data_IF_280835993889
#
_entry.id   IF_280835993889
#
_cell.length_a   1.000
_cell.length_b   1.000
_cell.length_c   1.000
_cell.angle_alpha   90.00
_cell.angle_beta   90.00
_cell.angle_gamma   90.00
#
_symmetry.space_group_name_H-M   'P 1'
#
loop_
_entity.id
_entity.type
_entity.pdbx_description
1 polymer ?
#
# COMPACT_ATOMS: atom_id res chain seq x y z
N UNK A 1 21.54 33.84 14.96
CA UNK A 1 21.93 33.73 13.86
C UNK A 1 21.45 32.33 13.14
N UNK A 2 20.67 33.05 11.86
CA UNK A 2 19.79 32.49 11.09
C UNK A 2 20.72 31.90 10.09
N UNK A 3 20.85 30.46 10.15
CA UNK A 3 21.85 30.36 8.76
C UNK A 3 21.30 29.79 7.90
N UNK A 4 21.54 30.66 6.89
CA UNK A 4 20.52 31.16 5.78
C UNK A 4 21.28 30.58 4.36
N UNK A 5 21.76 29.76 4.89
CA UNK A 5 22.72 28.43 3.65
C UNK A 5 21.90 27.24 3.35
N UNK A 6 20.29 27.33 3.83
CA UNK A 6 19.93 26.08 3.45
C UNK A 6 19.40 25.83 2.76
N UNK A 7 18.58 24.65 1.94
CA UNK A 7 17.98 24.26 1.15
C UNK A 7 16.35 25.33 0.71
N UNK A 8 16.63 26.16 2.08
CA UNK A 8 14.67 26.89 1.93
C UNK A 8 15.25 27.99 2.82
N UNK A 9 16.13 28.45 2.75
CA UNK A 9 15.98 29.82 3.42
C UNK A 9 15.17 31.03 3.73
N UNK A 10 14.18 30.84 3.28
CA UNK A 10 13.03 31.84 3.50
C UNK A 10 12.04 31.41 4.39
N UNK A 11 12.20 29.72 4.96
CA UNK A 11 11.29 28.80 5.56
C UNK A 11 9.82 28.27 5.21
N UNK A 12 9.59 29.55 3.86
CA UNK A 12 7.93 29.04 3.24
C UNK A 12 7.94 28.52 2.35
N UNK A 13 6.69 27.52 2.19
CA UNK A 13 6.73 26.63 1.46
C UNK A 13 6.86 26.80 -0.05
N UNK A 14 8.21 25.78 -0.42
CA UNK A 14 8.55 26.61 -2.04
C UNK A 14 7.27 26.35 -2.96
N UNK A 15 5.96 25.76 -2.61
CA UNK A 15 4.70 25.90 -3.92
C UNK A 15 3.83 27.10 -3.89
N UNK A 16 4.85 28.58 -3.15
CA UNK A 16 4.02 29.50 -3.17
C UNK A 16 2.88 29.75 -2.26
N UNK A 17 2.27 29.06 -2.05
CA UNK A 17 1.10 29.13 -0.62
C UNK A 17 1.64 30.64 0.22
N UNK A 18 3.16 30.42 0.83
CA UNK A 18 2.87 31.83 1.85
C UNK A 18 2.52 30.86 3.19
N UNK A 19 2.50 29.94 3.27
CA UNK A 19 2.86 29.55 4.77
C UNK A 19 4.34 29.00 4.66
N UNK A 20 4.49 28.53 6.47
CA UNK A 20 5.72 28.12 6.69
C UNK A 20 5.82 26.86 7.11
N UNK A 21 7.20 26.32 6.19
CA UNK A 21 7.61 24.74 6.30
C UNK A 21 7.36 24.59 7.89
N UNK A 22 7.86 23.47 8.04
CA UNK A 22 8.82 22.60 9.52
C UNK A 22 9.94 22.23 9.34
N UNK A 23 10.79 22.76 10.72
CA UNK A 23 12.43 21.93 10.42
C UNK A 23 12.02 20.61 10.57
N UNK A 24 13.30 20.35 9.85
CA UNK A 24 13.64 19.31 9.65
C UNK A 24 14.23 18.48 10.90
N UNK A 25 13.90 17.03 11.31
CA UNK A 25 13.81 16.48 12.60
C UNK A 25 15.46 15.34 11.96
N UNK A 26 16.06 15.33 10.78
CA UNK A 26 16.79 14.43 10.30
C UNK A 26 17.13 14.63 9.40
N UNK A 27 18.18 14.28 8.56
CA UNK A 27 18.33 14.63 7.34
C UNK A 27 18.05 13.18 6.57
N UNK A 28 17.54 13.87 5.11
CA UNK A 28 17.22 13.04 4.06
C UNK A 28 17.58 13.45 2.57
N UNK A 29 18.58 13.19 2.39
CA UNK A 29 18.99 13.46 0.71
C UNK A 29 18.32 12.94 -0.15
N UNK A 30 17.04 12.27 0.10
CA UNK A 30 16.32 11.68 -1.25
C UNK A 30 15.24 12.78 -1.22
N UNK A 31 15.04 13.76 -0.29
CA UNK A 31 14.02 14.54 0.02
C UNK A 31 14.25 15.66 -0.02
N UNK A 32 16.30 16.06 0.09
CA UNK A 32 16.73 17.25 -0.15
C UNK A 32 16.85 17.66 1.70
N UNK A 33 16.71 17.07 2.64
CA UNK A 33 15.75 17.19 4.04
C UNK A 33 17.29 17.60 4.70
N UNK A 34 17.59 18.68 5.39
CA UNK A 34 18.77 19.33 6.15
C UNK A 34 18.39 19.04 8.09
N UNK A 35 18.73 18.16 8.39
CA UNK A 35 18.17 18.68 9.97
C UNK A 35 18.39 19.99 10.86
N UNK A 36 17.40 20.53 11.06
CA UNK A 36 17.78 21.88 11.70
C UNK A 36 17.52 23.02 10.77
N UNK A 37 17.18 22.49 9.63
CA UNK A 37 16.69 23.46 8.51
C UNK A 37 15.11 23.42 8.10
N UNK A 38 14.70 24.65 7.67
CA UNK A 38 12.68 24.69 7.18
C UNK A 38 12.80 23.17 6.01
N UNK A 39 11.81 22.31 5.79
CA UNK A 39 11.56 21.37 4.85
C UNK A 39 11.35 22.45 3.58
N UNK A 40 11.09 22.06 2.30
CA UNK A 40 11.17 22.61 1.16
C UNK A 40 10.20 22.75 0.78
N UNK A 41 8.76 21.85 1.53
CA UNK A 41 6.96 22.35 1.51
C UNK A 41 6.65 21.82 2.67
N UNK A 42 5.39 22.00 2.71
CA UNK A 42 4.50 21.47 3.83
C UNK A 42 3.82 20.04 3.13
N UNK A 43 3.81 19.64 3.56
CA UNK A 43 3.20 17.60 3.63
C UNK A 43 2.19 17.70 2.47
N UNK A 44 2.33 17.07 1.69
CA UNK A 44 1.20 16.96 0.52
C UNK A 44 1.22 18.38 -0.46
N UNK A 45 2.13 19.54 -0.25
CA UNK A 45 1.87 20.89 -1.30
C UNK A 45 2.84 20.51 -2.61
N UNK A 46 3.97 19.62 -2.49
CA UNK A 46 5.01 19.03 -3.48
C UNK A 46 4.26 19.34 -4.71
N UNK A 47 2.88 18.83 -4.82
CA UNK A 47 2.87 18.02 -5.95
C UNK A 47 1.65 19.71 -7.04
N UNK A 48 1.78 20.72 -5.97
CA UNK A 48 1.59 21.99 -6.41
C UNK A 48 2.55 22.40 -7.59
N UNK A 49 3.86 22.06 -7.03
CA UNK A 49 4.68 22.81 -7.91
C UNK A 49 4.62 22.24 -9.62
N UNK A 50 4.11 21.07 -9.67
CA UNK A 50 4.16 20.71 -10.70
C UNK A 50 3.06 20.88 -11.63
N UNK A 51 1.76 22.48 -11.47
CA UNK A 51 1.10 22.56 -11.82
C UNK A 51 -0.42 21.61 -11.66
N UNK A 52 -0.46 21.35 -10.70
CA UNK A 52 -1.76 20.78 -10.50
C UNK A 52 -2.39 21.79 -9.19
N UNK A 53 -3.85 22.03 -10.19
CA UNK A 53 -4.62 22.99 -9.66
C UNK A 53 -4.54 22.71 -8.00
N UNK A 54 -5.28 23.99 -7.08
CA UNK A 54 -5.55 23.65 -5.60
C UNK A 54 -6.35 22.99 -5.46
N UNK A 55 -6.48 21.58 -5.14
CA UNK A 55 -7.72 21.33 -4.63
C UNK A 55 -7.67 19.54 -5.43
N UNK A 56 -6.95 19.63 -6.28
CA UNK A 56 -6.65 18.48 -7.52
C UNK A 56 -6.23 17.31 -6.80
N UNK A 57 -5.87 17.41 -5.44
CA UNK A 57 -5.62 16.13 -4.63
C UNK A 57 -6.73 15.39 -3.87
N UNK A 58 -7.60 15.34 -4.86
CA UNK A 58 -8.93 14.12 -4.25
C UNK A 58 -7.99 12.75 -5.07
N UNK A 59 -6.80 12.59 -4.72
CA UNK A 59 -6.35 11.25 -5.03
C UNK A 59 -7.85 10.07 -5.01
N UNK A 60 -8.03 9.83 -6.09
CA UNK A 60 -8.90 9.13 -6.29
C UNK A 60 -8.77 7.65 -6.17
N UNK A 61 -9.05 7.55 -5.14
CA UNK A 61 -8.14 5.82 -4.59
C UNK A 61 -9.13 4.97 -4.97
N UNK A 62 -10.02 5.00 -5.72
CA UNK A 62 -10.95 4.03 -6.49
C UNK A 62 -10.35 3.83 -7.64
N UNK A 63 -9.99 5.04 -8.59
CA UNK A 63 -9.75 5.05 -10.23
C UNK A 63 -8.00 4.42 -10.12
N UNK A 64 -7.46 4.30 -8.84
CA UNK A 64 -5.97 4.07 -8.70
C UNK A 64 -5.67 2.75 -8.00
N UNK A 65 -6.44 2.23 -7.36
CA UNK A 65 -7.04 0.98 -7.43
C UNK A 65 -6.93 -0.04 -8.77
N UNK A 66 -8.40 0.18 -9.05
CA UNK A 66 -9.20 -0.33 -10.30
C UNK A 66 -7.46 -0.26 -11.52
N UNK A 67 -6.65 0.53 -11.35
CA UNK A 67 -5.37 0.92 -12.30
C UNK A 67 -4.72 -0.20 -11.76
N UNK A 68 -4.13 -0.38 -10.61
CA UNK A 68 -3.14 -1.05 -9.85
C UNK A 68 -3.74 -2.76 -10.20
N UNK A 69 -4.93 -2.68 -10.08
CA UNK A 69 -5.17 -4.34 -10.32
C UNK A 69 -5.42 -4.16 -11.34
N UNK A 70 -5.63 -4.30 -12.59
CA UNK A 70 -5.39 -4.28 -14.00
C UNK A 70 -3.73 -4.03 -14.55
N UNK A 71 -2.85 -3.55 -14.25
CA UNK A 71 -1.59 -3.61 -13.68
C UNK A 71 -1.29 -5.10 -13.75
N UNK A 72 -1.57 -4.94 -12.40
CA UNK A 72 -0.91 -6.43 -11.63
C UNK A 72 -1.21 -7.95 -12.10
N UNK A 73 -2.65 -7.70 -11.79
CA UNK A 73 -3.55 -9.01 -12.17
C UNK A 73 -4.49 -8.97 -12.93
N UNK A 74 -4.60 -7.91 -14.22
CA UNK A 74 -5.39 -8.25 -15.58
C UNK A 74 -6.77 -8.17 -14.46
N UNK A 75 -7.00 -8.11 -13.63
CA UNK A 75 -8.55 -7.94 -13.34
C UNK A 75 -9.07 -6.46 -13.45
N UNK A 76 -10.34 -6.12 -13.66
CA UNK A 76 -10.94 -5.13 -13.35
C UNK A 76 -11.40 -4.74 -11.85
N UNK A 77 -12.19 -3.45 -11.61
CA UNK A 77 -12.46 -3.25 -10.53
C UNK A 77 -13.67 -3.94 -10.13
N UNK A 78 -14.53 -4.41 -10.97
CA UNK A 78 -16.08 -4.57 -11.33
C UNK A 78 -15.50 -6.38 -11.07
N UNK A 79 -14.04 -6.82 -11.72
CA UNK A 79 -14.02 -8.06 -11.46
C UNK A 79 -13.86 -8.38 -10.05
N UNK A 80 -13.01 -7.60 -9.67
CA UNK A 80 -12.86 -7.59 -7.74
C UNK A 80 -13.97 -7.68 -7.46
N UNK A 81 -15.12 -6.86 -7.45
CA UNK A 81 -16.08 -6.26 -6.96
C UNK A 81 -17.14 -7.86 -6.79
N UNK A 82 -17.01 -8.17 -7.79
CA UNK A 82 -18.10 -9.83 -8.08
C UNK A 82 -16.92 -10.84 -7.52
N UNK A 83 -15.63 -10.75 -7.33
CA UNK A 83 -14.94 -11.68 -6.51
C UNK A 83 -14.89 -11.70 -5.24
N UNK A 84 -15.18 -10.40 -4.66
CA UNK A 84 -15.42 -10.19 -3.36
C UNK A 84 -17.06 -10.46 -2.72
N UNK A 85 -17.98 -10.47 -3.55
CA UNK A 85 -19.67 -10.66 -3.65
C UNK A 85 -19.59 -12.15 -3.42
N UNK A 86 -18.85 -12.73 -4.51
CA UNK A 86 -18.79 -14.71 -4.49
C UNK A 86 -18.02 -15.00 -2.84
N UNK A 87 -17.25 -14.47 -2.75
CA UNK A 87 -16.46 -15.09 -1.54
C UNK A 87 -17.16 -14.10 -0.21
N UNK A 88 -18.72 -13.66 -0.02
CA UNK A 88 -19.42 -12.91 0.94
C UNK A 88 -18.06 -11.86 1.50
N UNK A 89 -17.39 -11.57 1.24
CA UNK A 89 -16.16 -10.50 1.55
C UNK A 89 -15.09 -11.46 3.09
N UNK A 90 -15.37 -12.65 2.48
CA UNK A 90 -14.21 -13.93 3.44
C UNK A 90 -13.05 -13.89 2.43
N UNK A 91 -11.97 -14.39 3.33
CA UNK A 91 -10.75 -14.81 2.69
C UNK A 91 -10.94 -17.14 2.26
N UNK A 92 -10.64 -16.57 1.11
CA UNK A 92 -10.86 -18.08 0.58
C UNK A 92 -9.92 -19.81 1.68
N UNK A 93 -9.25 -18.91 2.52
CA UNK A 93 -8.66 -20.07 3.23
C UNK A 93 -8.49 -20.07 4.32
N UNK A 94 -8.90 -18.58 5.73
CA UNK A 94 -9.36 -18.97 6.82
C UNK A 94 -10.37 -17.99 6.88
N UNK A 95 -11.52 -17.91 5.92
CA UNK A 95 -12.53 -17.06 6.17
C UNK A 95 -12.31 -15.59 7.20
N UNK A 96 -11.08 -14.90 7.19
CA UNK A 96 -11.08 -13.59 7.59
C UNK A 96 -12.03 -12.29 6.96
N UNK A 97 -12.40 -11.90 7.46
CA UNK A 97 -13.57 -10.77 7.05
C UNK A 97 -12.68 -9.25 6.86
N UNK A 98 -13.07 -8.90 5.11
CA UNK A 98 -12.03 -8.12 4.89
C UNK A 98 -12.37 -6.90 5.18
N UNK A 99 -12.93 -6.74 6.29
CA UNK A 99 -12.98 -5.51 7.33
C UNK A 99 -12.14 -5.56 8.20
N UNK A 100 -12.05 -6.79 8.78
CA UNK A 100 -10.55 -7.47 9.88
C UNK A 100 -9.09 -6.66 9.42
N UNK A 101 -9.23 -7.18 7.98
CA UNK A 101 -7.63 -7.14 7.48
C UNK A 101 -7.10 -5.79 8.06
N UNK A 102 -5.85 -6.07 8.12
CA UNK A 102 -5.03 -4.61 8.54
C UNK A 102 -5.20 -3.83 7.16
N UNK A 103 -5.65 -2.23 6.80
CA UNK A 103 -5.73 -1.38 5.78
C UNK A 103 -7.26 -1.82 5.28
N UNK A 104 -8.38 -2.37 5.74
CA UNK A 104 -9.84 -2.47 5.18
C UNK A 104 -9.63 -1.24 4.66
N UNK A 105 -9.86 0.19 5.55
CA UNK A 105 -10.42 1.37 5.56
C UNK A 105 -9.79 1.70 4.15
N UNK A 106 -8.55 1.45 3.82
CA UNK A 106 -7.71 1.52 2.25
C UNK A 106 -8.97 1.40 1.26
N UNK A 107 -9.19 1.63 -0.13
CA UNK A 107 -10.32 1.32 -0.86
C UNK A 107 -9.75 -0.16 -1.57
N UNK A 108 -10.38 -1.23 -1.24
CA UNK A 108 -9.79 -2.68 -2.11
C UNK A 108 -10.11 -3.27 -0.71
N UNK A 109 -11.45 -3.43 0.31
CA UNK A 109 -11.68 -4.25 1.16
C UNK A 109 -10.76 -4.83 1.81
N UNK A 110 -9.33 -4.73 1.90
CA UNK A 110 -8.52 -5.18 2.52
C UNK A 110 -7.96 -6.99 2.21
N UNK A 111 -8.36 -7.47 1.37
CA UNK A 111 -7.85 -8.57 0.63
C UNK A 111 -7.77 -8.59 -0.89
N UNK A 112 -6.44 -9.15 -1.00
CA UNK A 112 -5.54 -9.50 -2.18
C UNK A 112 -5.82 -10.15 -2.90
N UNK A 113 -5.29 -9.91 -4.18
CA UNK A 113 -5.84 -11.14 -5.21
C UNK A 113 -5.31 -11.80 -5.29
N UNK A 114 -4.88 -12.97 -5.20
CA UNK A 114 -4.11 -14.33 -5.25
C UNK A 114 -4.21 -14.62 -7.19
N UNK A 115 -3.24 -15.47 -7.20
CA UNK A 115 -2.97 -15.48 -8.49
C UNK A 115 -1.90 -16.59 -8.68
N UNK A 116 -1.54 -17.54 -9.87
CA UNK A 116 -1.09 -18.56 -9.77
C UNK A 116 0.78 -17.61 -10.55
N UNK A 117 1.91 -17.96 -10.39
CA UNK A 117 2.68 -17.22 -10.27
C UNK A 117 3.62 -17.56 -11.47
N UNK A 118 3.24 -19.30 -12.05
CA UNK A 118 3.80 -19.85 -13.28
C UNK A 118 3.11 -19.16 -14.58
N UNK A 119 1.58 -19.37 -14.19
CA UNK A 119 0.55 -19.29 -15.38
C UNK A 119 -0.02 -17.36 -15.36
N UNK A 120 0.19 -16.56 -14.44
CA UNK A 120 -0.52 -15.31 -13.82
C UNK A 120 -2.05 -15.73 -14.01
N UNK A 121 -2.52 -16.98 -13.84
CA UNK A 121 -3.98 -16.83 -13.46
C UNK A 121 -4.53 -16.59 -12.18
N UNK A 122 -5.51 -15.73 -12.08
CA UNK A 122 -6.41 -15.18 -11.06
C UNK A 122 -6.84 -16.20 -10.16
N UNK A 123 -7.17 -16.29 -8.80
CA UNK A 123 -7.84 -18.04 -8.18
C UNK A 123 -8.82 -16.92 -7.27
N UNK A 124 -8.52 -16.27 -6.63
CA UNK A 124 -9.22 -16.12 -5.36
C UNK A 124 -8.83 -14.58 -4.85
N UNK A 125 -9.82 -14.28 -3.50
CA UNK A 125 -8.97 -13.58 -2.82
C UNK A 125 -8.56 -13.97 -1.68
N UNK A 126 -7.57 -13.42 -0.66
CA UNK A 126 -7.09 -14.01 0.38
C UNK A 126 -6.74 -12.50 1.23
N UNK A 127 -6.61 -12.55 2.57
CA UNK A 127 -6.07 -11.85 3.11
C UNK A 127 -4.42 -12.08 3.22
N UNK A 128 -3.38 -10.76 3.63
CA UNK A 128 -2.27 -10.69 3.41
C UNK A 128 -1.32 -11.95 4.17
N UNK A 129 -2.15 -12.40 5.13
CA UNK A 129 -1.20 -13.12 6.38
C UNK A 129 -1.43 -14.44 4.93
N UNK A 130 -2.56 -15.06 4.81
CA UNK A 130 -2.46 -16.30 4.09
C UNK A 130 -1.74 -16.03 2.59
N UNK A 131 -1.83 -15.24 1.50
CA UNK A 131 -1.07 -14.85 0.32
C UNK A 131 0.00 -15.05 0.62
N UNK A 132 0.45 -14.43 1.64
CA UNK A 132 2.10 -13.83 1.93
C UNK A 132 2.36 -15.82 2.63
N UNK A 133 1.81 -16.96 3.48
CA UNK A 133 2.17 -17.80 3.60
C UNK A 133 2.21 -19.09 2.61
N UNK A 134 0.85 -18.74 1.38
CA UNK A 134 0.99 -19.67 0.59
C UNK A 134 2.50 -19.44 -0.90
N UNK A 135 2.89 -17.84 -0.68
CA UNK A 135 4.63 -17.52 -1.36
C UNK A 135 5.48 -18.08 -0.66
N UNK A 136 5.85 -18.71 0.92
CA UNK A 136 6.52 -19.29 1.54
C UNK A 136 6.77 -20.64 1.61
N UNK A 137 5.90 -21.02 1.01
CA UNK A 137 5.46 -22.49 0.49
C UNK A 137 5.71 -22.49 -0.71
N UNK A 138 6.02 -21.91 -1.37
CA UNK A 138 6.29 -21.72 -2.70
C UNK A 138 5.00 -22.56 -3.14
N UNK A 139 3.72 -21.79 -3.06
CA UNK A 139 2.98 -22.73 -3.86
C UNK A 139 2.64 -23.96 -3.87
N UNK A 140 3.31 -24.95 -3.16
CA UNK A 140 3.51 -26.18 -2.94
C UNK A 140 2.79 -27.16 -2.19
N UNK A 141 1.92 -27.66 -2.50
CA UNK A 141 1.14 -29.06 -1.45
C UNK A 141 1.69 -29.87 -1.06
N UNK A 142 3.40 -30.29 -1.53
CA UNK A 142 3.42 -31.20 -0.89
C UNK A 142 4.21 -30.63 0.28
N UNK A 143 4.89 -28.90 0.02
CA UNK A 143 5.41 -28.21 1.51
C UNK A 143 4.51 -28.14 2.60
N UNK A 144 3.52 -27.89 2.15
CA UNK A 144 1.91 -27.68 2.99
C UNK A 144 1.67 -29.07 3.56
N UNK A 145 1.14 -30.13 3.20
CA UNK A 145 1.58 -31.05 3.72
C UNK A 145 2.70 -31.51 4.80
N UNK A 146 3.77 -30.98 4.65
CA UNK A 146 5.09 -31.16 5.44
C UNK A 146 4.63 -30.71 6.53
N UNK A 147 4.63 -29.19 5.97
CA UNK A 147 3.77 -28.51 7.77
C UNK A 147 3.03 -28.79 8.23
N UNK A 148 1.93 -29.49 8.15
CA UNK A 148 0.63 -30.23 8.82
C UNK A 148 1.41 -31.19 9.59
N UNK A 149 2.14 -31.77 8.81
CA UNK A 149 2.68 -33.06 9.53
C UNK A 149 4.04 -32.71 10.65
N UNK A 150 4.50 -31.59 10.50
CA UNK A 150 5.39 -31.52 11.28
C UNK A 150 4.68 -30.65 12.55
N UNK A 151 3.62 -30.01 12.54
CA UNK A 151 2.81 -28.77 13.29
C UNK A 151 2.20 -30.40 14.28
N UNK A 152 1.40 -31.37 13.51
CA UNK A 152 1.04 -32.29 14.15
C UNK A 152 1.89 -33.53 15.84
N UNK A 153 3.47 -33.63 14.66
CA UNK A 153 4.26 -34.25 15.71
C UNK A 153 4.49 -33.35 16.91
N UNK A 154 4.42 -32.24 16.76
CA UNK A 154 4.68 -31.14 18.07
C UNK A 154 3.37 -30.84 18.69
N UNK A 155 1.82 -32.06 18.75
CA UNK A 155 0.98 -31.49 19.04
C UNK A 155 0.23 -29.89 19.06
N UNK A 156 0.33 -29.59 18.23
CA UNK A 156 -0.70 -28.44 17.37
C UNK A 156 -1.82 -29.39 16.64
N UNK A 157 -3.01 -29.03 16.83
CA UNK A 157 -3.96 -29.67 16.52
C UNK A 157 -4.95 -28.60 15.93
#
# INVERSE_FOLDING_TARGET
MTNDSGPNPSGLCMCGCGERTRIASSNNAGHGHVKGQPLLYIKGHQARRRGWPAGATQYDSTKEHSRNMQRRYVISGEEYAAMLERQAGLCAICGMSADKVRGADKLGGGLEVDHDHRSGAVRELLCTPCNRSLGGFQESPELLRSAIEYLAKHGVH
#
